data_IF_897739632335
#
_entry.id   IF_897739632335
#
_cell.length_a   1.000
_cell.length_b   1.000
_cell.length_c   1.000
_cell.angle_alpha   90.00
_cell.angle_beta   90.00
_cell.angle_gamma   90.00
#
_symmetry.space_group_name_H-M   'P 1'
#
loop_
_entity.id
_entity.type
_entity.pdbx_description
1 polymer ?
#
# COMPACT_ATOMS: atom_id res chain seq x y z
N UNK A 1 -8.50 31.13 2.68
CA UNK A 1 -7.62 30.44 2.08
C UNK A 1 -8.47 28.49 1.96
N UNK A 2 -9.19 28.49 2.98
CA UNK A 2 -9.69 26.96 3.44
C UNK A 2 -10.66 26.85 2.58
N UNK A 3 -11.81 28.26 2.00
CA UNK A 3 -12.62 27.74 1.19
C UNK A 3 -11.97 27.35 -0.21
N UNK A 4 -11.14 28.06 -1.09
CA UNK A 4 -10.78 27.98 -2.22
C UNK A 4 -9.86 26.58 -2.19
N UNK A 5 -9.59 25.71 -1.01
CA UNK A 5 -8.51 24.55 -1.48
C UNK A 5 -10.07 24.07 -1.22
N UNK A 6 -10.93 23.90 -0.95
CA UNK A 6 -11.95 22.77 -1.05
C UNK A 6 -12.47 22.82 -2.24
N UNK A 7 -12.73 24.02 -3.11
CA UNK A 7 -12.78 24.05 -4.34
C UNK A 7 -12.24 22.97 -5.51
N UNK A 8 -11.39 23.24 -5.04
CA UNK A 8 -9.83 22.28 -6.51
C UNK A 8 -10.13 20.58 -5.73
N UNK A 9 -10.78 20.01 -5.13
CA UNK A 9 -10.79 18.70 -4.56
C UNK A 9 -11.48 18.03 -5.24
N UNK A 10 -11.30 16.92 -5.92
CA UNK A 10 -11.53 16.04 -6.41
C UNK A 10 -13.00 15.23 -5.42
N UNK A 11 -13.88 15.18 -4.89
CA UNK A 11 -14.63 14.10 -4.72
C UNK A 11 -14.66 12.26 -5.12
N UNK A 12 -14.41 11.18 -4.54
CA UNK A 12 -14.55 9.78 -4.86
C UNK A 12 -14.90 9.06 -3.86
N UNK A 13 -15.50 8.40 -4.08
CA UNK A 13 -15.78 6.63 -3.15
C UNK A 13 -14.55 5.97 -2.71
N UNK A 14 -14.29 5.68 -1.55
CA UNK A 14 -13.49 4.71 -0.98
C UNK A 14 -13.41 3.50 -2.01
N UNK A 15 -12.05 3.11 -1.76
CA UNK A 15 -12.04 1.45 -2.06
C UNK A 15 -11.36 0.67 -1.78
N UNK A 16 -11.68 -0.53 -1.57
CA UNK A 16 -10.96 -1.32 -0.80
C UNK A 16 -9.94 -2.03 -1.70
N UNK A 17 -8.31 -2.12 -0.77
CA UNK A 17 -7.25 -2.54 -1.17
C UNK A 17 -7.44 -4.06 -1.89
N UNK A 18 -6.86 -4.29 -2.64
CA UNK A 18 -6.64 -5.61 -3.79
C UNK A 18 -6.39 -6.67 -2.53
N UNK A 19 -5.65 -6.41 -1.52
CA UNK A 19 -5.10 -7.51 -0.86
C UNK A 19 -4.99 -6.96 0.52
N UNK A 20 -5.48 -7.50 1.79
CA UNK A 20 -4.78 -6.94 3.31
C UNK A 20 -3.46 -6.79 3.01
N UNK A 21 -2.27 -5.73 3.39
CA UNK A 21 -1.55 -5.73 3.85
C UNK A 21 -0.98 -5.44 5.02
N UNK A 22 0.15 -6.19 5.90
CA UNK A 22 0.40 -6.00 6.84
C UNK A 22 0.27 -4.28 7.83
N UNK A 23 -0.40 -4.29 8.56
CA UNK A 23 -0.18 -3.76 9.32
C UNK A 23 -1.60 -2.74 10.50
N UNK A 24 -3.05 -4.14 9.54
CA UNK A 24 -4.76 -3.82 10.34
C UNK A 24 -4.89 -1.86 10.82
N UNK A 25 -4.20 -1.41 9.76
CA UNK A 25 -4.62 -0.18 10.29
C UNK A 25 -6.22 -0.09 9.57
N UNK A 26 -7.39 -0.84 9.30
CA UNK A 26 -8.28 -0.84 8.77
C UNK A 26 -9.64 -0.17 9.91
N UNK A 27 -9.14 -0.29 11.41
CA UNK A 27 -9.46 0.57 12.50
C UNK A 27 -9.23 2.00 12.52
N UNK A 28 -8.22 2.04 12.10
CA UNK A 28 -7.46 3.92 12.45
C UNK A 28 -7.53 4.51 10.64
N UNK A 29 -7.93 3.71 10.22
CA UNK A 29 -8.25 4.07 8.46
C UNK A 29 -8.74 5.28 8.49
N UNK A 30 -10.18 5.40 9.10
CA UNK A 30 -11.25 6.17 9.30
C UNK A 30 -10.64 7.69 9.75
N UNK A 31 -9.94 7.88 10.65
CA UNK A 31 -9.44 8.36 11.23
C UNK A 31 -7.86 9.53 10.70
N UNK A 32 -7.40 8.26 9.94
CA UNK A 32 -5.91 8.90 9.09
C UNK A 32 -6.70 9.32 8.18
N UNK A 33 -7.58 9.06 7.69
CA UNK A 33 -8.22 9.81 6.00
C UNK A 33 -8.65 10.92 6.13
N UNK A 34 -9.66 11.17 7.77
CA UNK A 34 -10.21 12.27 8.22
C UNK A 34 -9.34 13.39 8.13
N UNK A 35 -7.98 13.09 9.15
CA UNK A 35 -7.11 14.48 9.30
C UNK A 35 -6.09 14.60 8.10
N UNK A 36 -5.93 13.79 6.98
CA UNK A 36 -5.61 13.79 5.96
C UNK A 36 -6.34 15.26 4.78
N UNK A 37 -7.82 14.54 5.07
CA UNK A 37 -9.36 15.57 4.02
C UNK A 37 -8.81 16.67 4.53
N UNK A 38 -8.80 16.43 5.81
CA UNK A 38 -9.16 18.03 7.09
C UNK A 38 -8.19 18.86 7.11
N UNK A 39 -6.42 18.15 6.27
CA UNK A 39 -5.37 19.14 6.19
C UNK A 39 -5.41 19.74 4.88
N UNK A 40 -5.00 21.05 4.73
CA UNK A 40 -5.02 21.41 3.50
C UNK A 40 -3.30 21.34 2.44
N UNK A 41 -3.54 20.57 1.14
CA UNK A 41 -2.31 20.52 0.19
C UNK A 41 -2.79 20.28 -1.20
N UNK A 42 -1.83 20.70 -1.85
CA UNK A 42 -1.96 20.32 -3.54
C UNK A 42 -1.76 19.26 -4.03
N UNK A 43 -0.59 18.62 -3.22
CA UNK A 43 0.14 16.95 -3.31
C UNK A 43 -0.01 16.26 -2.59
N UNK A 44 -0.66 15.00 -2.31
CA UNK A 44 -0.82 13.87 -2.00
C UNK A 44 0.77 12.94 -2.16
N UNK A 45 1.45 12.44 -1.30
CA UNK A 45 2.56 11.78 -1.53
C UNK A 45 2.29 10.69 -0.39
N UNK A 46 2.74 9.25 -0.77
CA UNK A 46 3.04 8.19 0.27
C UNK A 46 4.34 7.56 -0.23
N UNK A 47 5.05 7.29 0.37
CA UNK A 47 6.57 7.11 0.34
C UNK A 47 6.47 5.59 0.72
N UNK A 48 4.98 4.93 1.34
CA UNK A 48 5.41 3.38 1.30
C UNK A 48 4.11 2.73 1.28
N UNK A 49 3.83 2.99 0.30
CA UNK A 49 2.17 2.56 -0.31
C UNK A 49 1.74 1.35 0.38
N UNK A 50 2.87 0.52 0.12
CA UNK A 50 1.87 -0.97 0.18
C UNK A 50 0.56 -1.19 -0.37
N UNK A 51 -0.68 -1.89 -0.18
CA UNK A 51 -1.65 -2.00 -1.08
C UNK A 51 -2.09 -0.97 -1.06
N UNK A 52 -1.89 -0.15 -0.77
CA UNK A 52 -3.04 1.54 -0.87
C UNK A 52 -4.17 1.60 0.32
N UNK A 53 -3.55 1.24 1.44
CA UNK A 53 -4.35 1.39 2.23
C UNK A 53 -4.96 2.52 2.81
N UNK A 54 -4.29 3.18 2.86
CA UNK A 54 -4.94 4.85 3.29
C UNK A 54 -5.20 5.19 2.04
N UNK A 55 -4.39 5.48 0.63
CA UNK A 55 -4.47 6.13 -0.38
C UNK A 55 -5.70 5.83 -0.82
N UNK A 56 -6.29 4.74 -1.13
CA UNK A 56 -7.74 3.84 -1.58
C UNK A 56 -8.96 3.98 -0.61
N UNK A 57 -8.91 4.24 0.46
CA UNK A 57 -9.84 5.10 1.28
C UNK A 57 -10.16 5.97 1.31
N UNK A 58 -9.37 7.17 1.34
CA UNK A 58 -9.44 8.85 0.91
C UNK A 58 -10.58 8.82 0.25
N UNK A 59 -11.43 9.57 0.63
CA UNK A 59 -12.69 10.37 -0.07
C UNK A 59 -12.39 11.50 -1.31
N UNK A 60 -11.20 12.06 -0.94
CA UNK A 60 -10.97 13.36 -1.70
C UNK A 60 -9.63 13.23 -2.09
N UNK A 61 -9.73 13.96 -3.17
CA UNK A 61 -7.91 13.93 -4.61
C UNK A 61 -7.96 15.29 -4.84
N UNK A 62 -6.91 15.32 -4.13
CA UNK A 62 -5.98 16.48 -4.49
C UNK A 62 -5.52 16.50 -5.74
N UNK A 63 -4.94 18.21 -6.64
CA UNK A 63 -4.22 18.48 -7.93
C UNK A 63 -3.57 17.32 -8.32
N UNK A 64 -2.66 17.01 -7.54
CA UNK A 64 -1.62 15.55 -7.47
C UNK A 64 -1.09 14.77 -6.74
N UNK A 65 -1.23 13.27 -7.17
CA UNK A 65 -1.20 11.93 -6.23
C UNK A 65 -0.21 11.70 -6.92
N UNK A 66 0.91 10.84 -5.56
CA UNK A 66 1.87 10.38 -6.26
C UNK A 66 2.04 9.19 -4.80
N UNK A 67 2.18 7.98 -5.21
CA UNK A 67 2.89 7.16 -4.57
C UNK A 67 4.05 6.03 -4.79
N UNK A 68 4.62 5.54 -3.53
CA UNK A 68 5.99 4.75 -3.90
C UNK A 68 6.00 3.76 -3.10
N UNK A 69 6.35 2.44 -3.54
CA UNK A 69 7.00 1.59 -2.77
C UNK A 69 8.25 0.93 -3.44
N UNK A 70 9.19 0.38 -2.05
CA UNK A 70 10.73 0.12 -2.20
C UNK A 70 10.43 -1.34 -2.94
N UNK A 71 9.00 -2.14 -3.09
CA UNK A 71 9.25 -3.44 -3.50
C UNK A 71 8.72 -3.48 -4.99
N UNK A 72 9.70 -4.20 -5.48
CA UNK A 72 8.84 -3.94 -7.14
C UNK A 72 8.05 -4.73 -7.59
N UNK A 73 7.73 -5.78 -6.75
CA UNK A 73 6.25 -6.28 -6.94
C UNK A 73 5.36 -5.68 -6.83
N UNK A 74 5.16 -4.91 -5.60
CA UNK A 74 4.02 -3.79 -5.33
C UNK A 74 3.89 -2.91 -6.72
N UNK A 75 5.19 -2.62 -7.09
CA UNK A 75 5.16 -1.34 -7.92
C UNK A 75 4.55 -1.71 -9.33
N UNK A 76 5.16 -3.15 -9.66
CA UNK A 76 4.69 -3.72 -10.98
C UNK A 76 3.18 -4.19 -11.20
N UNK A 77 2.26 -4.83 -9.62
CA UNK A 77 1.27 -5.07 -10.01
C UNK A 77 0.25 -4.01 -9.82
N UNK A 78 0.37 -2.44 -9.66
CA UNK A 78 -0.15 -1.23 -9.86
C UNK A 78 0.01 -0.86 -11.46
N UNK A 79 1.18 -1.04 -11.80
CA UNK A 79 1.28 -0.97 -13.21
C UNK A 79 0.68 -1.63 -14.21
N UNK A 80 0.79 -2.82 -13.68
CA UNK A 80 -0.10 -3.97 -14.20
C UNK A 80 -1.35 -3.08 -14.51
N UNK A 81 -1.93 -3.42 -13.28
CA UNK A 81 -3.51 -2.54 -13.20
C UNK A 81 -3.26 -1.39 -14.22
N UNK A 82 -2.47 -0.65 -13.93
CA UNK A 82 -2.84 0.73 -14.73
C UNK A 82 -2.70 0.85 -16.47
N UNK A 83 -1.81 -0.37 -16.73
CA UNK A 83 -1.47 -0.67 -18.09
C UNK A 83 -2.08 -1.32 -18.98
N UNK A 84 -2.83 -2.70 -18.47
CA UNK A 84 -2.61 -4.21 -18.35
C UNK A 84 -4.17 -4.47 -17.91
N UNK A 85 -4.86 -4.09 -17.75
CA UNK A 85 -5.88 -4.24 -16.86
C UNK A 85 -6.45 -5.61 -17.26
N UNK A 86 -7.36 -5.23 -19.15
CA UNK A 86 -7.96 -6.49 -19.47
C UNK A 86 -6.84 -7.79 -19.70
N UNK A 87 -5.56 -8.05 -20.37
CA UNK A 87 -4.96 -8.73 -20.53
C UNK A 87 -4.91 -9.56 -18.91
N UNK A 88 -4.33 -8.85 -17.99
CA UNK A 88 -4.68 -9.33 -16.46
C UNK A 88 -5.48 -9.89 -15.73
N UNK A 89 -7.03 -9.49 -16.25
CA UNK A 89 -8.30 -10.10 -15.89
C UNK A 89 -8.30 -11.36 -16.50
N UNK A 90 -8.02 -11.49 -17.73
CA UNK A 90 -7.82 -12.49 -18.34
C UNK A 90 -7.15 -13.78 -17.71
N UNK A 91 -5.52 -13.49 -17.61
CA UNK A 91 -4.98 -14.46 -16.60
C UNK A 91 -5.64 -15.02 -15.23
N UNK A 92 -6.31 -13.93 -14.69
CA UNK A 92 -6.80 -14.56 -13.08
C UNK A 92 -8.24 -15.57 -13.77
N UNK A 93 -9.28 -15.46 -14.67
CA UNK A 93 -10.05 -16.22 -15.21
C UNK A 93 -10.12 -17.28 -14.83
N UNK A 94 -8.86 -18.06 -14.77
CA UNK A 94 -8.91 -19.28 -14.42
C UNK A 94 -8.20 -19.95 -13.54
N UNK A 95 -8.03 -19.41 -12.33
CA UNK A 95 -7.22 -19.13 -11.52
C UNK A 95 -7.87 -19.76 -9.71
N UNK A 96 -8.07 -20.70 -9.41
CA UNK A 96 -8.78 -21.48 -8.35
C UNK A 96 -7.40 -21.44 -6.69
N UNK A 97 -7.99 -20.82 -6.14
CA UNK A 97 -7.34 -21.31 -4.38
C UNK A 97 -7.08 -23.29 -4.40
N UNK A 98 -5.60 -22.96 -4.67
CA UNK A 98 -5.00 -24.33 -4.47
C UNK A 98 -3.79 -24.36 -3.73
N UNK A 99 -3.29 -25.42 -2.50
CA UNK A 99 -2.24 -25.44 -2.33
C UNK A 99 -1.32 -25.79 -3.04
N UNK A 100 -1.31 -26.51 -3.84
CA UNK A 100 -0.08 -26.66 -4.66
C UNK A 100 0.44 -25.56 -5.74
N UNK A 101 -1.13 -24.90 -6.02
CA UNK A 101 -0.44 -23.51 -6.99
C UNK A 101 0.28 -22.73 -6.33
N UNK A 102 0.10 -22.24 -4.71
CA UNK A 102 0.62 -21.66 -3.74
C UNK A 102 2.01 -21.76 -3.58
N UNK A 103 2.22 -23.44 -3.39
CA UNK A 103 3.71 -23.91 -3.17
C UNK A 103 4.34 -23.33 -4.69
N UNK A 104 3.97 -23.61 -6.01
CA UNK A 104 4.91 -23.54 -6.78
C UNK A 104 4.74 -21.79 -6.87
N UNK A 105 4.10 -21.29 -6.75
CA UNK A 105 4.52 -19.64 -7.05
C UNK A 105 5.11 -19.22 -5.76
N UNK A 106 5.16 -20.13 -4.21
CA UNK A 106 6.27 -19.56 -3.36
C UNK A 106 7.50 -20.02 -4.10
N UNK A 107 7.66 -21.11 -4.99
CA UNK A 107 8.90 -21.30 -5.84
C UNK A 107 9.47 -20.48 -6.57
N UNK A 108 8.28 -20.18 -7.30
CA UNK A 108 9.25 -19.59 -8.82
C UNK A 108 9.77 -17.93 -8.34
N UNK A 109 11.07 -18.08 -8.71
CA UNK A 109 12.06 -17.13 -8.91
C UNK A 109 11.23 -15.82 -9.69
N UNK A 110 10.95 -14.93 -8.80
CA UNK A 110 9.96 -13.21 -9.60
C UNK A 110 10.72 -13.21 -10.73
N UNK A 111 12.15 -12.81 -11.02
CA UNK A 111 12.70 -12.33 -11.77
C UNK A 111 12.88 -13.45 -13.31
N UNK A 112 12.21 -14.13 -13.64
CA UNK A 112 12.39 -15.12 -14.50
C UNK A 112 10.64 -14.94 -15.59
N UNK A 113 9.86 -14.50 -14.41
CA UNK A 113 8.83 -14.12 -14.82
C UNK A 113 8.34 -12.92 -15.60
N UNK A 114 7.24 -12.61 -16.54
CA UNK A 114 6.86 -11.24 -17.44
C UNK A 114 6.18 -11.46 -16.41
N UNK A 115 5.98 -9.33 -16.36
CA UNK A 115 5.01 -8.62 -15.53
C UNK A 115 3.80 -8.95 -15.14
N UNK A 116 3.28 -9.66 -16.11
CA UNK A 116 1.87 -9.98 -15.66
C UNK A 116 1.97 -11.42 -14.79
N UNK A 117 2.94 -12.37 -15.12
CA UNK A 117 2.89 -13.39 -14.49
C UNK A 117 3.49 -13.40 -13.23
N UNK A 118 4.51 -12.46 -12.90
CA UNK A 118 4.23 -11.44 -11.74
C UNK A 118 4.05 -10.82 -10.82
N UNK A 119 2.94 -10.18 -11.21
CA UNK A 119 2.01 -9.36 -10.73
C UNK A 119 0.66 -10.90 -10.37
N UNK A 120 0.61 -11.52 -11.15
CA UNK A 120 -0.41 -12.62 -10.84
C UNK A 120 0.08 -13.42 -9.45
N UNK A 121 1.57 -14.05 -9.31
CA UNK A 121 1.94 -14.70 -8.34
C UNK A 121 1.95 -13.52 -7.07
N UNK A 122 2.20 -12.44 -7.39
CA UNK A 122 1.81 -11.46 -6.07
C UNK A 122 1.03 -11.76 -5.71
N UNK A 123 -0.11 -11.06 -6.12
CA UNK A 123 -1.69 -10.86 -5.90
C UNK A 123 -2.47 -12.54 -5.50
N UNK A 124 -1.95 -13.29 -5.96
CA UNK A 124 -2.44 -14.92 -5.60
C UNK A 124 -1.47 -15.24 -3.88
N UNK A 125 -0.37 -14.85 -3.69
CA UNK A 125 0.29 -14.96 -2.68
C UNK A 125 -0.14 -14.34 -1.62
N UNK A 126 -0.33 -13.10 -2.09
CA UNK A 126 -0.81 -11.97 -0.83
C UNK A 126 -2.22 -12.14 -0.48
N UNK A 127 -3.20 -13.11 -1.09
CA UNK A 127 -4.82 -13.08 -1.05
C UNK A 127 -4.27 -14.67 -0.03
N UNK A 128 -3.57 -15.39 -0.34
CA UNK A 128 -4.01 -16.96 0.15
C UNK A 128 -2.79 -17.00 1.08
N UNK A 129 -1.95 -16.44 1.68
CA UNK A 129 -1.07 -16.09 2.63
C UNK A 129 -1.42 -15.95 4.22
N UNK A 130 -1.36 -16.75 5.36
CA UNK A 130 -1.57 -16.17 6.78
C UNK A 130 -0.96 -14.80 6.91
N UNK A 131 -1.10 -13.82 7.47
CA UNK A 131 -0.95 -12.46 7.41
C UNK A 131 0.49 -12.35 7.00
N UNK A 132 0.03 -11.98 6.16
CA UNK A 132 1.34 -10.78 4.88
C UNK A 132 2.48 -11.27 4.65
N UNK A 133 2.90 -12.07 5.60
CA UNK A 133 4.45 -12.29 6.03
C UNK A 133 4.97 -12.52 4.75
N UNK A 134 6.13 -11.74 4.10
CA UNK A 134 6.70 -12.40 3.05
C UNK A 134 7.44 -13.41 2.98
N UNK A 135 8.46 -13.51 4.30
CA UNK A 135 9.37 -14.52 4.22
C UNK A 135 8.82 -16.37 4.58
N UNK A 136 7.67 -16.40 5.68
CA UNK A 136 6.88 -17.70 5.67
C UNK A 136 5.69 -17.33 5.22
N UNK A 137 5.38 -17.47 4.12
CA UNK A 137 3.94 -17.52 3.64
C UNK A 137 3.54 -19.15 3.58
N UNK A 138 2.99 -18.90 4.53
CA UNK A 138 2.17 -20.28 4.61
C UNK A 138 0.56 -20.12 4.54
N UNK A 139 -0.01 -21.08 3.08
CA UNK A 139 -1.58 -21.15 2.70
C UNK A 139 -2.49 -20.97 3.79
N UNK A 140 -3.26 -19.82 4.25
CA UNK A 140 -4.39 -19.94 4.87
C UNK A 140 -5.56 -20.57 4.64
N UNK A 141 -5.84 -22.29 6.04
CA UNK A 141 -6.86 -22.63 6.14
C UNK A 141 -7.91 -21.94 6.75
N UNK A 142 -9.32 -21.18 6.28
CA UNK A 142 -10.27 -21.27 7.34
C UNK A 142 -11.73 -21.73 6.96
N UNK A 143 -12.05 -22.40 7.96
CA UNK A 143 -12.98 -24.00 7.29
C UNK A 143 -14.21 -22.61 7.04
N UNK A 144 -14.50 -21.33 8.40
CA UNK A 144 -15.75 -20.19 8.08
C UNK A 144 -15.56 -20.00 6.80
N UNK A 145 -14.70 -19.49 6.27
CA UNK A 145 -14.66 -18.62 4.94
C UNK A 145 -14.47 -19.71 3.50
N UNK A 146 -15.43 -18.93 2.47
CA UNK A 146 -14.88 -19.57 1.20
C UNK A 146 -13.73 -19.17 0.49
N UNK A 147 -13.17 -19.55 -0.34
CA UNK A 147 -11.91 -19.79 -1.18
C UNK A 147 -11.74 -17.81 -1.64
N UNK A 148 -10.45 -17.62 -1.30
CA UNK A 148 -10.12 -16.56 -1.25
C UNK A 148 -9.52 -15.90 -2.11
N UNK A 149 -9.28 -16.46 -3.09
CA UNK A 149 -8.72 -16.49 -4.72
C UNK A 149 -9.76 -17.07 -6.14
N UNK A 150 -11.34 -15.99 -5.90
CA UNK A 150 -12.51 -16.63 -6.61
C UNK A 150 -12.13 -15.34 -8.11
N UNK A 151 -12.02 -15.54 -9.22
CA UNK A 151 -11.78 -14.38 -10.25
C UNK A 151 -13.09 -13.48 -10.23
N UNK A 152 -14.14 -13.77 -10.04
CA UNK A 152 -15.19 -13.36 -9.77
C UNK A 152 -15.44 -12.01 -9.01
N UNK A 153 -15.16 -12.28 -7.46
CA UNK A 153 -14.62 -11.72 -6.59
C UNK A 153 -13.70 -10.48 -6.98
N UNK A 154 -12.48 -11.25 -8.05
CA UNK A 154 -11.31 -10.15 -7.95
C UNK A 154 -11.52 -9.00 -8.87
N UNK A 155 -12.87 -9.35 -9.93
CA UNK A 155 -12.72 -8.52 -11.01
C UNK A 155 -13.31 -7.22 -10.44
N UNK A 156 -14.48 -7.05 -9.29
CA UNK A 156 -15.47 -6.17 -8.96
C UNK A 156 -14.38 -5.21 -7.84
N UNK A 157 -13.56 -6.36 -7.59
CA UNK A 157 -12.45 -5.55 -6.48
C UNK A 157 -11.33 -4.68 -7.54
N UNK A 158 -11.06 -5.29 -8.47
CA UNK A 158 -9.44 -4.90 -9.08
C UNK A 158 -10.33 -3.61 -10.38
N UNK A 159 -11.32 -3.92 -10.28
CA UNK A 159 -11.89 -2.62 -11.61
C UNK A 159 -11.82 -1.29 -11.03
N UNK A 160 -12.43 -1.14 -9.77
CA UNK A 160 -12.71 0.30 -9.44
C UNK A 160 -10.68 0.89 -8.79
N UNK A 161 -10.51 0.31 -8.76
CA UNK A 161 -8.59 0.16 -8.56
C UNK A 161 -8.10 0.61 -9.45
N UNK A 162 -7.90 -0.35 -10.77
CA UNK A 162 -7.66 0.37 -12.18
C UNK A 162 -7.92 1.73 -12.49
N UNK A 163 -9.10 2.32 -12.35
CA UNK A 163 -9.84 3.14 -12.52
C UNK A 163 -9.43 4.83 -11.82
N UNK A 164 -8.99 4.39 -10.41
CA UNK A 164 -8.71 5.32 -9.80
C UNK A 164 -7.21 5.36 -9.84
N UNK A 165 -6.30 4.44 -10.68
CA UNK A 165 -4.74 4.95 -10.76
C UNK A 165 -4.54 5.74 -12.16
N UNK A 166 -5.53 5.96 -12.49
CA UNK A 166 -5.85 6.88 -13.83
C UNK A 166 -4.83 8.02 -14.01
N UNK A 167 -5.10 8.92 -12.65
CA UNK A 167 -4.23 10.26 -12.69
C UNK A 167 -3.47 10.08 -11.67
N UNK A 168 -2.89 9.02 -11.25
CA UNK A 168 -1.65 8.97 -10.27
C UNK A 168 -0.79 8.05 -10.31
N UNK A 169 0.78 9.00 -10.38
CA UNK A 169 2.20 8.92 -10.29
C UNK A 169 2.59 7.72 -9.35
N UNK A 170 3.30 6.88 -9.98
CA UNK A 170 3.81 5.69 -9.20
C UNK A 170 5.09 5.57 -9.27
N UNK A 171 6.10 5.68 -8.27
CA UNK A 171 7.43 6.10 -8.70
C UNK A 171 7.88 4.70 -7.86
N UNK A 172 9.28 3.90 -7.88
CA UNK A 172 10.31 3.17 -7.64
C UNK A 172 11.52 3.48 -6.79
N UNK A 173 11.49 4.53 -6.01
CA UNK A 173 12.37 4.96 -5.54
C UNK A 173 12.38 4.75 -3.79
N UNK A 174 14.20 5.12 -3.44
CA UNK A 174 14.04 5.18 -2.18
C UNK A 174 12.96 6.35 -1.15
N UNK A 175 12.87 5.71 0.46
CA UNK A 175 11.44 6.67 0.40
C UNK A 175 12.19 7.84 0.94
N UNK A 176 13.73 8.17 1.08
CA UNK A 176 14.25 9.13 1.28
C UNK A 176 14.73 10.10 -0.12
N UNK A 177 15.02 9.81 -1.08
CA UNK A 177 14.65 10.28 -2.63
C UNK A 177 13.01 10.91 -2.69
N UNK A 178 12.65 9.72 -2.90
CA UNK A 178 10.86 10.12 -2.80
C UNK A 178 10.79 11.79 -1.85
N UNK A 179 10.67 11.76 -0.86
CA UNK A 179 10.87 12.86 -0.22
C UNK A 179 11.32 14.00 -0.69
N UNK A 180 12.75 13.53 -0.95
CA UNK A 180 13.47 15.05 -1.35
C UNK A 180 12.76 15.49 -2.29
N UNK A 181 12.39 14.73 -3.87
CA UNK A 181 11.92 15.03 -4.79
C UNK A 181 10.77 15.50 -4.48
N UNK A 182 9.91 15.24 -3.84
CA UNK A 182 8.20 15.94 -3.82
C UNK A 182 8.04 17.18 -2.87
N UNK A 183 9.02 17.44 -1.54
CA UNK A 183 9.06 18.25 -0.54
C UNK A 183 8.43 19.72 -1.33
N UNK A 184 7.58 19.83 -1.08
CA UNK A 184 7.25 21.75 -1.38
C UNK A 184 6.10 22.13 -0.23
N UNK A 185 6.08 23.38 -0.28
CA UNK A 185 4.83 24.27 0.86
C UNK A 185 3.48 23.38 0.84
N UNK A 186 3.14 23.01 -0.56
CA UNK A 186 1.93 22.02 -0.40
C UNK A 186 1.99 20.85 -0.23
N UNK A 187 2.97 20.17 0.12
CA UNK A 187 2.58 18.34 -0.25
C UNK A 187 2.21 18.21 1.25
N UNK A 188 1.53 17.46 1.17
CA UNK A 188 1.09 15.98 2.80
C UNK A 188 2.08 15.02 2.22
N UNK A 189 3.04 14.52 3.22
CA UNK A 189 3.14 13.22 2.90
C UNK A 189 2.33 12.17 3.94
N UNK A 190 1.74 10.73 3.78
CA UNK A 190 2.00 10.49 4.49
C UNK A 190 2.99 9.04 4.53
N UNK A 191 2.89 8.88 5.65
CA UNK A 191 4.16 7.83 6.11
C UNK A 191 3.45 6.72 6.93
N UNK A 192 4.02 5.43 6.37
CA UNK A 192 3.60 4.05 7.22
C UNK A 192 5.12 3.40 7.02
N UNK A 193 5.94 3.95 7.60
CA UNK A 193 7.01 2.97 7.67
C UNK A 193 7.24 1.42 8.22
N UNK A 194 7.97 -0.08 7.65
CA UNK A 194 7.89 -1.03 8.07
C UNK A 194 8.20 -0.57 10.06
N UNK A 195 7.53 -1.62 10.40
CA UNK A 195 8.11 -1.79 11.86
C UNK A 195 9.24 -2.54 12.50
N UNK A 196 9.78 -1.78 13.52
CA UNK A 196 11.19 -2.86 13.97
C UNK A 196 11.04 -3.91 14.58
N UNK A 197 11.59 -4.53 13.97
CA UNK A 197 11.74 -6.46 14.47
C UNK A 197 10.34 -6.87 13.28
N UNK A 198 10.07 -5.99 12.03
CA UNK A 198 9.46 -7.23 11.07
C UNK A 198 10.27 -7.07 9.81
N UNK A 199 11.70 -7.47 9.97
CA UNK A 199 12.72 -7.57 9.37
C UNK A 199 12.67 -8.93 8.29
N UNK A 200 12.32 -9.62 8.99
CA UNK A 200 12.02 -10.79 8.26
C UNK A 200 10.59 -10.94 7.09
N UNK A 201 9.82 -9.88 7.09
CA UNK A 201 8.54 -9.28 6.56
C UNK A 201 8.74 -8.89 5.73
N UNK A 202 9.59 -7.74 4.98
CA UNK A 202 9.62 -6.82 4.36
C UNK A 202 11.09 -6.97 3.16
N UNK A 203 12.14 -8.39 3.99
CA UNK A 203 12.63 -8.61 3.55
C UNK A 203 13.95 -7.91 4.57
N UNK A 204 15.19 -8.72 4.58
CA UNK A 204 16.08 -8.23 5.67
C UNK A 204 16.91 -6.96 5.09
N UNK A 205 16.68 -6.48 4.68
CA UNK A 205 17.60 -5.30 4.30
C UNK A 205 16.45 -4.06 4.01
N UNK A 206 15.80 -4.21 4.21
CA UNK A 206 14.61 -2.65 3.30
C UNK A 206 14.62 -1.34 4.20
N UNK A 207 15.06 -1.52 6.07
CA UNK A 207 14.47 -0.95 6.59
C UNK A 207 15.07 -1.02 7.83
N UNK A 208 15.94 -0.55 8.48
CA UNK A 208 16.64 -0.90 9.80
C UNK A 208 16.53 0.78 11.37
N UNK A 209 16.70 0.01 12.06
CA UNK A 209 16.54 1.45 12.65
C UNK A 209 16.95 2.72 12.40
N UNK A 210 18.72 2.67 12.17
CA UNK A 210 18.66 4.02 11.31
C UNK A 210 18.09 4.53 10.79
N UNK A 211 17.12 3.93 10.24
CA UNK A 211 16.39 4.94 8.83
C UNK A 211 15.20 5.43 9.71
N UNK A 212 14.55 4.91 11.05
CA UNK A 212 13.46 5.56 11.99
C UNK A 212 14.93 6.97 12.21
N UNK A 213 15.90 7.21 12.63
CA UNK A 213 16.95 8.55 12.93
C UNK A 213 16.88 9.23 11.94
N UNK A 214 17.25 8.46 10.37
CA UNK A 214 17.32 9.44 9.53
C UNK A 214 15.85 10.08 9.09
N UNK A 215 15.04 9.28 9.00
CA UNK A 215 13.44 9.65 8.75
C UNK A 215 13.33 11.04 9.99
N UNK A 216 13.60 10.91 11.22
CA UNK A 216 12.89 11.79 11.92
C UNK A 216 13.53 12.90 11.63
N UNK A 217 15.03 13.05 11.71
CA UNK A 217 15.45 14.27 11.02
C UNK A 217 15.41 14.75 9.43
N UNK A 218 14.91 14.45 9.01
CA UNK A 218 14.06 14.65 7.18
C UNK A 218 13.29 15.18 7.52
N UNK A 219 12.13 14.41 8.29
CA UNK A 219 10.54 15.03 8.85
C UNK A 219 10.57 16.55 9.00
N UNK A 220 11.87 16.65 10.46
CA UNK A 220 11.98 17.82 10.78
C UNK A 220 12.43 18.57 10.31
N UNK A 221 12.73 18.55 8.55
CA UNK A 221 13.43 19.73 7.98
C UNK A 221 12.35 19.75 6.34
N UNK A 222 11.44 19.43 6.73
CA UNK A 222 9.99 19.32 5.54
C UNK A 222 9.64 21.19 5.31
N UNK A 223 9.48 20.83 4.20
CA UNK A 223 8.69 22.37 3.43
C UNK A 223 7.42 21.92 3.72
N UNK A 224 7.04 21.04 3.31
CA UNK A 224 5.37 20.04 3.47
C UNK A 224 5.33 19.75 4.84
N UNK A 225 3.89 19.12 4.69
CA UNK A 225 3.38 18.94 6.37
C UNK A 225 3.35 17.53 6.08
N UNK A 226 3.71 16.61 7.29
CA UNK A 226 3.27 15.26 6.96
C UNK A 226 2.49 14.58 8.02
N UNK A 227 2.02 13.48 8.05
CA UNK A 227 1.30 12.60 9.10
C UNK A 227 2.12 11.11 9.06
N UNK A 228 2.68 10.66 10.22
CA UNK A 228 3.40 9.51 9.68
C UNK A 228 2.38 9.13 11.61
N UNK A 229 2.18 7.70 10.86
CA UNK A 229 2.03 6.75 11.24
C UNK A 229 2.76 5.24 12.03
N UNK A 230 2.92 5.34 13.50
CA UNK A 230 3.52 3.99 13.87
C UNK A 230 2.65 3.17 14.23
N UNK A 231 2.97 2.03 14.37
CA UNK A 231 2.01 0.86 15.16
C UNK A 231 3.05 0.34 16.04
N UNK A 232 2.96 0.52 17.32
CA UNK A 232 3.82 -0.82 18.07
C UNK A 232 3.61 -1.56 17.85
N UNK A 233 4.43 -2.42 17.62
CA UNK A 233 4.10 -3.93 17.73
C UNK A 233 4.26 -4.37 19.23
N UNK A 234 3.58 -4.39 20.07
CA UNK A 234 2.65 -4.25 21.62
C UNK A 234 3.55 -5.80 21.84
N UNK A 235 4.74 -5.67 22.45
CA UNK A 235 4.58 -6.99 23.25
C UNK A 235 3.55 -6.98 24.33
N UNK A 236 2.90 -7.72 24.96
CA UNK A 236 1.79 -7.73 25.89
C UNK A 236 2.33 -7.35 26.78
N UNK A 237 1.50 -5.98 26.87
CA UNK A 237 0.54 -5.45 27.96
C UNK A 237 0.85 -4.03 27.86
N UNK A 238 -0.63 -3.63 27.73
CA UNK A 238 -1.22 -2.44 27.92
C UNK A 238 -1.06 -1.07 26.80
N UNK A 239 -2.36 -0.65 26.75
CA UNK A 239 -3.38 0.13 25.88
C UNK A 239 -2.30 0.89 25.22
N UNK A 240 -2.89 1.04 23.94
CA UNK A 240 -1.81 1.74 22.89
C UNK A 240 -2.24 3.49 22.99
N UNK A 241 -1.46 4.61 23.47
CA UNK A 241 -1.46 6.19 22.99
C UNK A 241 -0.93 6.70 21.48
N UNK A 242 -1.45 7.39 21.22
CA UNK A 242 -1.69 8.29 20.07
C UNK A 242 -1.01 9.45 20.32
N UNK A 243 0.36 9.89 20.07
CA UNK A 243 0.92 11.25 19.74
C UNK A 243 0.85 11.98 18.93
N UNK A 244 0.09 12.66 19.15
CA UNK A 244 -0.34 13.57 17.85
C UNK A 244 1.24 14.85 18.01
N UNK A 245 2.15 14.96 16.95
CA UNK A 245 2.49 16.58 16.74
C UNK A 245 2.71 16.76 15.39
#
# INVERSE_FOLDING_TARGET
MDTLYKETLKSVDPITPAAAYIGGKSRLAKTITKIIEDTPHKIYAEPFVGMGGIFFRRKLIPLYEVINDRSGDVVNFFRVLQRHYHPFMDLLRFQISSRETFQHFTLQDPKTLTDLERALRFLYLQRLSFSGQVAKRTFRVDPNRSAQFNPLKLESLLEPLYRRLSNVTIEHLDWSDFIHRYDRTNTLFYLDPPYWGAEDYYGKDLFKQEDYQTMSVLLGQLKGKFLLSLSMMCQRYEKPSVNLH
#
